data_IF_592197171450
#
_entry.id   IF_592197171450
#
_cell.length_a   1.000
_cell.length_b   1.000
_cell.length_c   1.000
_cell.angle_alpha   90.00
_cell.angle_beta   90.00
_cell.angle_gamma   90.00
#
_symmetry.space_group_name_H-M   'P 1'
#
loop_
_entity.id
_entity.type
_entity.pdbx_description
1 polymer ?
#
# COMPACT_ATOMS: atom_id res chain seq x y z
N UNK A 1 6.04 1.43 -2.72
CA UNK A 1 6.83 0.08 -3.40
C UNK A 1 5.49 -1.16 -3.84
N UNK A 2 4.72 -1.22 -2.54
CA UNK A 2 3.37 -2.52 -3.02
C UNK A 2 2.55 -1.74 -4.27
N UNK A 3 2.44 -0.70 -4.62
CA UNK A 3 1.70 -0.20 -5.73
C UNK A 3 2.88 -0.39 -7.43
N UNK A 4 4.12 -0.60 -7.39
CA UNK A 4 4.81 -1.09 -8.01
C UNK A 4 4.40 -2.84 -8.44
N UNK A 5 4.69 -3.20 -7.20
CA UNK A 5 5.09 -4.99 -6.95
C UNK A 5 3.69 -5.61 -7.13
N UNK A 6 2.14 -4.86 -7.10
CA UNK A 6 1.17 -5.16 -7.77
C UNK A 6 0.42 -4.40 -9.28
N UNK A 7 1.21 -4.11 -9.83
CA UNK A 7 1.19 -3.44 -11.41
C UNK A 7 0.69 -2.39 -11.12
N UNK A 8 0.12 -1.04 -10.29
CA UNK A 8 -0.35 -0.38 -10.21
C UNK A 8 0.32 0.97 -10.37
N UNK A 9 -0.33 2.17 -10.77
CA UNK A 9 0.69 3.13 -10.75
C UNK A 9 1.07 4.03 -10.36
N UNK A 10 2.95 4.28 -10.56
CA UNK A 10 3.44 4.81 -9.04
C UNK A 10 3.38 6.20 -8.83
N UNK A 11 2.95 6.79 -10.25
CA UNK A 11 2.92 8.40 -10.10
C UNK A 11 1.89 8.62 -9.57
N UNK A 12 0.90 8.11 -9.97
CA UNK A 12 -0.78 8.04 -8.78
C UNK A 12 -0.66 8.15 -7.63
N UNK A 13 0.32 7.01 -6.74
CA UNK A 13 0.24 6.68 -6.03
C UNK A 13 0.89 7.83 -4.92
N UNK A 14 1.95 8.28 -5.71
CA UNK A 14 2.99 9.49 -5.14
C UNK A 14 1.76 10.44 -4.85
N UNK A 15 1.13 11.14 -5.67
CA UNK A 15 0.25 12.07 -6.14
C UNK A 15 -0.67 11.91 -4.98
N UNK A 16 -1.18 10.99 -5.22
CA UNK A 16 -2.50 10.74 -3.88
C UNK A 16 -1.78 10.91 -2.18
N UNK A 17 -0.87 10.37 -2.38
CA UNK A 17 -0.36 10.15 -0.71
C UNK A 17 0.05 12.08 -0.34
N UNK A 18 0.47 12.18 -1.37
CA UNK A 18 1.40 13.93 -1.06
C UNK A 18 -0.70 14.70 -1.01
N UNK A 19 -1.38 14.92 -1.47
CA UNK A 19 -2.41 15.46 -1.75
C UNK A 19 -3.53 14.75 -0.59
N UNK A 20 -3.15 13.71 0.07
CA UNK A 20 -3.92 13.10 1.25
C UNK A 20 -3.16 13.82 2.39
N UNK A 21 -1.69 13.46 2.65
CA UNK A 21 -1.33 14.14 3.55
C UNK A 21 -1.31 15.96 4.02
N UNK A 22 -1.16 16.90 2.55
CA UNK A 22 -2.02 17.98 2.41
C UNK A 22 -3.64 18.26 3.35
N UNK A 23 -4.31 17.33 2.52
CA UNK A 23 -5.61 17.44 3.24
C UNK A 23 -6.18 16.92 4.82
N UNK A 24 -5.03 15.96 4.91
CA UNK A 24 -5.10 15.95 6.35
C UNK A 24 -5.12 16.79 7.83
N UNK A 25 -3.93 17.66 7.61
CA UNK A 25 -3.78 19.00 7.85
C UNK A 25 -5.45 19.31 7.94
N UNK A 26 -6.57 19.49 7.43
CA UNK A 26 -7.88 20.12 7.60
C UNK A 26 -8.93 19.23 7.73
N UNK A 27 -8.08 18.07 7.28
CA UNK A 27 -9.40 16.90 7.63
C UNK A 27 -9.45 15.95 8.89
N UNK A 28 -8.40 15.81 9.38
CA UNK A 28 -8.23 15.31 10.78
C UNK A 28 -8.81 16.61 12.19
N UNK A 29 -8.60 17.46 12.28
CA UNK A 29 -9.80 18.55 12.93
C UNK A 29 -11.14 18.65 12.48
N UNK A 30 -11.52 18.47 11.54
CA UNK A 30 -12.96 18.94 10.98
C UNK A 30 -13.65 17.21 11.11
N UNK A 31 -12.82 16.20 10.90
CA UNK A 31 -13.74 14.88 11.65
C UNK A 31 -13.51 14.79 12.95
N UNK A 32 -12.91 14.99 13.78
CA UNK A 32 -12.69 14.85 15.11
C UNK A 32 -13.95 15.89 15.76
N UNK A 33 -14.13 17.10 15.10
CA UNK A 33 -15.30 18.22 15.34
C UNK A 33 -16.44 17.92 15.25
N UNK A 34 -17.37 17.04 14.04
CA UNK A 34 -18.22 16.36 13.64
C UNK A 34 -18.60 14.80 14.56
N UNK A 35 -17.36 14.03 13.61
CA UNK A 35 -17.55 12.66 14.51
C UNK A 35 -17.19 12.21 15.71
N UNK A 36 -15.79 12.92 16.50
CA UNK A 36 -15.18 12.62 17.17
C UNK A 36 -16.17 13.27 18.19
N UNK A 37 -17.02 14.40 18.39
CA UNK A 37 -17.79 14.67 19.44
C UNK A 37 -19.19 13.62 19.71
N UNK A 38 -19.33 12.78 18.40
CA UNK A 38 -20.32 12.31 18.80
C UNK A 38 -20.28 10.86 19.31
N UNK A 39 -19.03 10.28 18.82
CA UNK A 39 -18.03 9.32 19.37
C UNK A 39 -17.82 9.15 20.79
N UNK A 40 -17.20 10.32 20.96
CA UNK A 40 -16.66 10.61 22.11
C UNK A 40 -17.67 11.45 23.35
N UNK A 41 -19.02 10.94 22.67
CA UNK A 41 -20.32 11.46 23.54
C UNK A 41 -20.37 10.28 24.72
N UNK A 42 -20.26 11.02 26.13
CA UNK A 42 -20.24 9.64 27.24
C UNK A 42 -18.87 9.46 27.79
N UNK A 43 -17.87 9.84 27.27
CA UNK A 43 -16.33 9.42 27.31
C UNK A 43 -15.92 10.82 28.43
N UNK A 44 -15.00 10.77 29.14
CA UNK A 44 -14.51 11.63 30.14
C UNK A 44 -13.45 12.52 29.34
N UNK A 45 -13.44 11.91 27.97
CA UNK A 45 -12.44 12.65 27.60
C UNK A 45 -12.10 13.73 26.38
N UNK A 46 -11.77 14.88 27.05
CA UNK A 46 -11.69 16.14 26.69
C UNK A 46 -10.48 16.05 25.51
N UNK A 47 -11.13 15.99 24.29
CA UNK A 47 -10.36 16.15 23.45
C UNK A 47 -9.62 17.47 23.09
N UNK A 48 -7.90 17.62 23.01
CA UNK A 48 -6.93 19.02 23.23
C UNK A 48 -7.14 19.28 21.36
N UNK A 49 -8.14 20.10 21.33
CA UNK A 49 -7.97 20.38 19.41
C UNK A 49 -7.19 21.21 19.38
N UNK A 50 -6.24 22.09 20.30
CA UNK A 50 -5.67 22.91 19.79
C UNK A 50 -4.34 22.38 20.02
N UNK A 51 -4.02 21.51 20.70
CA UNK A 51 -2.68 20.84 20.65
C UNK A 51 -3.22 19.68 19.18
N UNK A 52 -4.18 19.15 19.00
CA UNK A 52 -3.88 18.42 17.49
C UNK A 52 -3.69 19.06 16.51
N UNK A 53 -3.98 20.53 16.12
CA UNK A 53 -3.62 21.47 15.08
C UNK A 53 -2.04 21.80 15.17
N UNK A 54 -1.66 21.84 16.78
CA UNK A 54 -0.12 22.12 16.84
C UNK A 54 0.50 21.21 16.29
N UNK A 55 0.11 20.10 16.09
CA UNK A 55 0.87 19.16 16.28
C UNK A 55 1.04 18.18 14.79
N UNK A 56 -0.23 19.08 14.47
CA UNK A 56 -0.21 18.79 12.44
C UNK A 56 0.21 19.69 12.11
N UNK A 57 0.33 20.51 12.11
CA UNK A 57 1.46 22.30 11.83
C UNK A 57 2.64 21.87 11.97
N UNK A 58 3.21 21.28 12.84
CA UNK A 58 4.37 20.68 13.03
C UNK A 58 5.04 19.87 12.48
N UNK A 59 4.02 18.70 11.98
CA UNK A 59 4.52 17.36 11.10
C UNK A 59 4.37 17.98 9.40
N UNK A 60 3.52 18.88 9.29
CA UNK A 60 3.71 19.24 7.78
C UNK A 60 4.44 20.48 7.39
N UNK A 61 5.02 21.01 8.13
CA UNK A 61 5.72 22.46 7.99
C UNK A 61 7.12 21.33 7.28
N UNK A 62 7.50 20.19 8.31
CA UNK A 62 9.23 19.86 7.62
C UNK A 62 8.58 18.88 6.05
N UNK A 63 7.61 18.44 6.10
CA UNK A 63 7.19 17.77 5.06
C UNK A 63 7.17 18.69 3.24
N UNK A 64 6.48 20.21 4.21
CA UNK A 64 6.08 21.47 3.34
C UNK A 64 7.63 21.77 2.86
N UNK A 65 8.74 21.84 3.65
CA UNK A 65 9.79 22.27 3.28
C UNK A 65 10.47 21.80 2.61
N UNK A 66 10.55 20.20 2.86
CA UNK A 66 11.41 18.98 2.12
C UNK A 66 10.85 19.35 0.38
N UNK A 67 9.18 18.90 0.25
CA UNK A 67 8.81 19.65 -1.23
C UNK A 67 9.31 20.63 -1.95
N UNK A 68 9.51 22.10 -1.33
CA UNK A 68 9.91 23.16 -1.30
C UNK A 68 11.57 23.28 -1.64
N UNK A 69 12.47 22.56 -1.27
CA UNK A 69 13.44 21.85 -1.08
C UNK A 69 14.07 21.46 -2.73
N UNK A 70 12.99 20.44 -2.69
CA UNK A 70 13.17 19.23 -3.82
C UNK A 70 12.50 19.94 -5.36
N UNK A 71 11.66 21.34 -5.34
CA UNK A 71 11.01 21.59 -6.58
C UNK A 71 11.85 22.90 -6.70
N UNK A 72 13.00 23.59 -5.91
CA UNK A 72 13.87 25.02 -6.35
C UNK A 72 15.26 24.40 -6.28
N UNK A 73 15.44 23.52 -5.23
CA UNK A 73 16.64 22.83 -5.62
C UNK A 73 16.98 21.38 -5.74
N UNK A 74 17.04 21.08 -7.03
CA UNK A 74 16.84 19.27 -6.96
C UNK A 74 18.27 18.89 -7.14
N UNK A 75 19.89 19.68 -7.40
CA UNK A 75 21.05 19.37 -7.32
C UNK A 75 21.17 18.76 -5.84
N UNK A 76 20.37 19.91 -4.78
CA UNK A 76 20.75 19.70 -3.41
C UNK A 76 19.84 18.52 -3.15
N UNK A 77 18.29 18.42 -3.66
CA UNK A 77 17.60 17.41 -3.27
C UNK A 77 18.06 16.24 -3.27
N UNK A 78 18.73 15.99 -4.57
CA UNK A 78 19.88 14.65 -4.81
C UNK A 78 20.56 14.11 -4.07
N UNK A 79 21.51 14.96 -3.34
CA UNK A 79 22.69 15.01 -2.72
C UNK A 79 21.98 14.51 -1.09
N UNK A 80 21.25 15.04 -0.96
CA UNK A 80 20.53 14.99 0.45
C UNK A 80 19.60 13.93 0.39
N UNK A 81 19.18 13.63 -0.30
CA UNK A 81 18.60 11.86 -0.54
C UNK A 81 19.50 10.66 -0.57
N UNK A 82 20.25 11.03 -1.03
CA UNK A 82 21.55 9.83 -0.85
C UNK A 82 22.08 9.84 0.93
N UNK A 83 22.21 10.59 1.66
CA UNK A 83 22.92 11.07 2.93
C UNK A 83 21.35 10.43 3.49
N UNK A 84 20.15 10.91 3.73
CA UNK A 84 19.05 10.97 4.17
C UNK A 84 18.58 9.78 3.99
N UNK A 85 18.37 9.09 2.70
CA UNK A 85 18.01 7.76 2.84
C UNK A 85 18.71 6.97 4.10
N UNK A 86 19.43 6.52 3.73
CA UNK A 86 20.23 5.33 4.71
C UNK A 86 20.49 6.13 6.49
N UNK A 87 20.42 7.21 6.66
CA UNK A 87 20.07 8.09 8.23
C UNK A 87 18.74 7.88 8.81
N UNK A 88 17.34 7.64 7.76
CA UNK A 88 16.15 7.43 8.19
C UNK A 88 16.03 6.13 8.35
N UNK A 89 16.78 5.00 7.72
CA UNK A 89 16.69 3.37 7.72
C UNK A 89 17.11 3.51 8.74
N UNK A 90 18.16 3.71 9.16
CA UNK A 90 18.65 3.56 10.76
C UNK A 90 18.09 3.99 11.95
N UNK A 91 17.52 5.23 11.44
CA UNK A 91 16.32 6.31 12.49
C UNK A 91 15.05 5.05 13.09
N UNK A 92 14.46 4.66 11.50
CA UNK A 92 13.92 3.59 11.28
C UNK A 92 13.64 2.24 12.42
N UNK A 93 14.93 1.98 12.11
CA UNK A 93 15.46 0.69 12.93
C UNK A 93 15.26 0.98 14.30
N UNK A 94 16.09 2.10 14.86
CA UNK A 94 16.53 2.56 15.91
C UNK A 94 14.78 2.60 16.83
N UNK A 95 14.43 3.41 16.04
CA UNK A 95 12.58 3.55 16.47
C UNK A 95 11.91 2.34 17.07
N UNK A 96 11.62 1.21 16.12
CA UNK A 96 11.50 0.00 15.87
C UNK A 96 11.48 -0.56 17.37
N UNK A 97 13.35 -0.64 17.47
CA UNK A 97 13.97 -1.23 18.68
C UNK A 97 13.29 -0.72 19.84
N UNK A 98 13.88 0.43 19.81
CA UNK A 98 13.41 1.04 20.67
C UNK A 98 11.91 1.30 21.14
N UNK A 99 10.94 1.50 20.75
CA UNK A 99 9.69 0.59 20.89
C UNK A 99 9.28 -0.44 21.17
N UNK A 100 9.81 -1.87 20.49
CA UNK A 100 9.72 -2.57 20.39
C UNK A 100 9.96 -3.14 22.08
N UNK A 101 11.27 -2.35 22.81
CA UNK A 101 11.88 -2.74 24.27
C UNK A 101 10.57 -1.96 25.18
N UNK A 102 10.68 -0.70 24.82
CA UNK A 102 9.76 0.48 25.70
C UNK A 102 8.38 -0.31 25.70
N UNK A 103 7.89 -0.46 25.01
CA UNK A 103 7.10 -0.83 24.63
C UNK A 103 5.58 -2.78 24.37
N UNK A 104 7.17 -2.97 25.22
CA UNK A 104 7.31 -4.45 25.47
C UNK A 104 5.66 -5.21 26.12
N UNK A 105 5.16 -4.08 26.94
CA UNK A 105 4.03 -4.02 27.56
C UNK A 105 2.75 -3.25 26.82
N UNK A 106 2.93 -3.07 25.60
CA UNK A 106 1.35 -2.41 24.85
C UNK A 106 1.33 -3.86 24.36
N UNK A 107 2.09 -4.84 23.51
CA UNK A 107 1.76 -6.01 23.37
C UNK A 107 0.38 -6.51 24.14
N UNK A 108 0.87 -6.90 25.77
CA UNK A 108 -0.33 -7.41 26.73
C UNK A 108 -1.94 -6.45 27.02
N UNK A 109 -1.47 -4.88 26.64
CA UNK A 109 -2.93 -4.45 26.06
C UNK A 109 -3.18 -4.17 24.76
N UNK A 110 -3.01 -5.46 24.03
CA UNK A 110 -3.09 -5.35 22.90
C UNK A 110 -4.14 -6.66 22.68
N UNK A 111 -6.06 -6.48 22.85
CA UNK A 111 -6.96 -6.99 23.22
C UNK A 111 -7.17 -7.76 21.63
N UNK A 112 -7.78 -9.09 21.83
CA UNK A 112 -8.35 -9.56 20.04
C UNK A 112 -9.42 -8.40 19.71
N UNK A 113 -10.26 -7.78 20.05
CA UNK A 113 -11.34 -6.79 19.70
C UNK A 113 -10.29 -5.80 18.92
N UNK A 114 -9.04 -4.88 19.23
CA UNK A 114 -8.65 -4.31 18.62
C UNK A 114 -7.76 -4.52 17.07
N UNK A 115 -7.48 -5.84 17.67
CA UNK A 115 -6.84 -6.27 16.02
C UNK A 115 -8.12 -6.57 15.10
N UNK A 116 -8.98 -7.34 15.58
CA UNK A 116 -10.43 -7.05 14.83
C UNK A 116 -10.76 -5.68 14.27
N UNK A 117 -10.74 -4.86 14.96
CA UNK A 117 -11.19 -3.34 14.82
C UNK A 117 -9.98 -2.92 13.67
N UNK A 118 -8.72 -3.50 14.00
CA UNK A 118 -7.70 -2.57 13.10
C UNK A 118 -7.77 -3.09 12.09
N UNK A 119 -7.77 -4.55 11.57
CA UNK A 119 -8.10 -5.63 10.69
C UNK A 119 -9.41 -5.07 9.91
N UNK A 120 -10.19 -4.67 10.33
CA UNK A 120 -11.65 -4.31 9.21
C UNK A 120 -11.41 -2.89 9.12
N UNK A 121 -11.03 -2.11 9.65
CA UNK A 121 -10.59 -0.95 9.41
C UNK A 121 -9.22 -0.50 7.99
N UNK A 122 -8.34 -1.77 7.81
CA UNK A 122 -7.44 -1.88 6.98
C UNK A 122 -8.49 -2.48 5.78
N UNK A 123 -8.94 -3.40 5.92
CA UNK A 123 -9.60 -4.12 4.62
C UNK A 123 -10.58 -3.35 3.98
N UNK A 124 -11.77 -2.34 5.02
CA UNK A 124 -12.96 -1.68 4.56
C UNK A 124 -11.72 -0.25 3.57
N UNK A 125 -10.68 -0.26 3.96
CA UNK A 125 -10.00 0.73 3.57
C UNK A 125 -9.35 0.31 1.49
N UNK A 126 -8.79 -0.89 1.96
CA UNK A 126 -8.71 -1.44 0.27
C UNK A 126 -10.13 -1.41 -0.68
N UNK A 127 -10.85 -2.49 0.08
CA UNK A 127 -12.61 -2.56 -0.38
C UNK A 127 -12.77 -1.38 -0.89
N UNK A 128 -13.50 -0.52 -0.16
CA UNK A 128 -13.73 1.01 -0.30
C UNK A 128 -12.45 1.95 -1.60
N UNK A 129 -11.65 1.56 -1.53
CA UNK A 129 -10.58 2.21 -2.62
C UNK A 129 -11.21 1.54 -4.14
N UNK A 130 -10.84 0.21 -3.99
CA UNK A 130 -11.45 -0.83 -5.17
C UNK A 130 -13.15 -0.06 -5.64
N UNK A 131 -13.90 0.34 -4.68
CA UNK A 131 -15.26 0.63 -5.33
C UNK A 131 -15.40 1.55 -5.89
N UNK A 132 -14.48 2.62 -5.08
CA UNK A 132 -14.52 3.88 -5.45
C UNK A 132 -13.85 4.19 -6.75
N UNK A 133 -13.11 3.48 -7.02
CA UNK A 133 -12.51 3.80 -8.70
C UNK A 133 -12.82 2.64 -9.98
N UNK A 134 -13.74 1.74 -9.09
CA UNK A 134 -14.27 0.77 -10.06
C UNK A 134 -16.08 1.81 -10.30
N UNK A 135 -16.49 2.42 -9.76
CA UNK A 135 -17.31 3.87 -9.90
C UNK A 135 -17.37 4.21 -10.28
N UNK A 136 -16.01 5.06 -10.50
CA UNK A 136 -15.19 6.07 -11.64
C UNK A 136 -14.85 5.28 -12.96
N UNK A 137 -14.80 4.10 -13.09
CA UNK A 137 -14.05 3.56 -13.96
C UNK A 137 -12.70 3.57 -14.60
N UNK A 138 -11.93 3.53 -13.65
CA UNK A 138 -10.30 3.45 -14.02
C UNK A 138 -10.24 2.54 -14.42
N UNK A 139 -8.77 2.73 -15.13
CA UNK A 139 -8.04 1.76 -15.61
C UNK A 139 -7.54 0.69 -14.97
N UNK A 140 -6.82 -0.69 -15.05
CA UNK A 140 -6.86 -1.71 -13.53
C UNK A 140 -5.42 -0.83 -12.77
N UNK A 141 -4.83 -0.53 -13.39
CA UNK A 141 -3.43 0.03 -13.00
C UNK A 141 -3.81 0.91 -11.94
N UNK A 142 -4.78 2.27 -12.00
CA UNK A 142 -4.80 3.15 -11.55
C UNK A 142 -5.88 3.17 -10.28
N UNK A 143 -6.63 2.13 -10.02
CA UNK A 143 -7.60 1.36 -9.37
C UNK A 143 -6.29 0.47 -8.42
N UNK A 144 -5.29 -0.26 -8.79
CA UNK A 144 -4.83 -0.60 -7.55
C UNK A 144 -3.85 0.49 -6.92
N UNK A 145 -3.27 1.04 -7.70
CA UNK A 145 -2.72 2.44 -6.78
C UNK A 145 -4.06 3.39 -5.83
N UNK A 146 -5.30 3.17 -6.01
CA UNK A 146 -6.40 3.79 -5.38
C UNK A 146 -6.49 3.00 -3.90
N UNK A 147 -7.02 1.48 -4.51
CA UNK A 147 -6.99 0.59 -3.45
C UNK A 147 -5.67 0.92 -2.55
N UNK A 148 -4.81 0.59 -2.55
CA UNK A 148 -3.62 0.20 -2.17
C UNK A 148 -3.28 1.34 -1.61
N UNK A 149 -3.00 2.47 -1.87
CA UNK A 149 -2.80 3.99 -0.98
C UNK A 149 -4.50 4.47 -0.24
N UNK A 150 -5.40 3.88 -0.65
CA UNK A 150 -6.87 3.68 0.60
C UNK A 150 -6.51 2.88 1.74
N UNK A 151 -5.83 1.87 1.69
CA UNK A 151 -5.61 0.62 2.61
C UNK A 151 -4.43 0.86 3.16
N UNK A 152 -3.69 1.24 2.90
CA UNK A 152 -1.97 1.59 3.52
C UNK A 152 -2.40 2.71 3.87
N UNK A 153 -2.46 3.14 5.26
CA UNK A 153 -2.86 4.21 6.33
C UNK A 153 -1.16 4.82 6.36
N UNK A 154 -1.07 5.87 6.50
CA UNK A 154 0.26 6.60 7.49
C UNK A 154 0.16 6.27 8.90
N UNK A 155 0.29 4.92 9.70
CA UNK A 155 0.51 4.92 10.82
C UNK A 155 1.17 5.81 11.56
N UNK A 156 2.51 5.79 11.21
CA UNK A 156 3.57 6.47 11.94
C UNK A 156 2.87 8.25 12.11
N UNK A 157 2.30 8.67 11.30
CA UNK A 157 2.05 10.22 11.45
C UNK A 157 0.90 9.82 12.51
N UNK A 158 -0.48 8.87 12.43
CA UNK A 158 -1.05 8.90 13.04
C UNK A 158 -0.67 8.22 14.89
N UNK A 159 0.75 7.73 15.06
CA UNK A 159 1.17 6.99 16.27
C UNK A 159 1.87 8.57 16.42
N UNK A 160 2.53 9.58 16.15
CA UNK A 160 2.97 10.67 16.75
C UNK A 160 1.81 11.59 17.24
N UNK A 161 0.59 11.72 15.98
CA UNK A 161 -0.29 12.82 16.36
C UNK A 161 -0.77 12.33 18.36
N UNK A 162 -0.78 10.92 18.02
CA UNK A 162 -1.54 10.34 18.98
C UNK A 162 -0.78 10.61 20.06
N UNK A 163 0.11 10.50 20.31
CA UNK A 163 1.50 10.77 21.32
C UNK A 163 1.45 11.72 21.79
N UNK A 164 1.79 12.58 21.03
CA UNK A 164 1.54 13.79 21.31
C UNK A 164 0.53 14.90 22.06
N UNK A 165 -0.57 14.32 21.31
CA UNK A 165 -1.59 15.41 21.70
C UNK A 165 -2.36 14.65 22.92
N UNK A 166 -2.84 13.44 23.20
CA UNK A 166 -3.19 13.01 24.35
C UNK A 166 -2.16 12.54 25.74
N UNK A 167 -3.21 12.66 26.60
CA UNK A 167 -2.40 11.94 27.84
C UNK A 167 -1.61 10.67 28.57
N UNK A 168 -0.86 10.29 28.66
CA UNK A 168 -0.86 9.05 29.35
C UNK A 168 -2.00 9.02 30.52
N UNK A 169 -2.94 7.61 30.58
CA UNK A 169 -2.25 6.72 29.76
C UNK A 169 -3.20 6.18 28.64
N UNK A 170 -4.26 7.01 27.94
CA UNK A 170 -4.93 6.65 26.91
C UNK A 170 -3.83 7.12 25.58
N UNK A 171 -2.82 7.80 25.57
CA UNK A 171 -2.10 7.70 24.77
C UNK A 171 -1.80 6.29 23.79
N UNK A 172 -1.14 5.96 24.87
CA UNK A 172 -0.43 4.63 25.02
C UNK A 172 -1.75 3.19 24.23
N UNK A 173 -2.62 3.46 25.00
CA UNK A 173 -3.97 2.76 24.37
C UNK A 173 -4.64 2.77 23.31
N UNK A 174 -4.45 4.38 22.67
CA UNK A 174 -4.73 4.66 21.10
C UNK A 174 -3.91 4.19 20.40
N UNK A 175 -2.23 4.62 20.57
CA UNK A 175 -1.33 4.31 19.70
C UNK A 175 -1.14 2.79 19.85
N UNK A 176 -1.94 1.85 20.32
CA UNK A 176 -1.60 0.47 19.91
C UNK A 176 -2.55 0.27 18.54
N UNK A 177 -3.28 1.17 18.03
CA UNK A 177 -4.11 1.02 17.02
C UNK A 177 -3.44 0.75 15.40
N UNK A 178 -3.17 2.07 15.15
CA UNK A 178 -2.18 1.78 14.01
C UNK A 178 -0.80 1.22 14.04
N UNK A 179 -0.43 0.23 15.23
CA UNK A 179 0.52 -0.57 15.52
C UNK A 179 -0.05 -1.77 15.24
N UNK A 180 -1.20 -2.30 15.26
CA UNK A 180 -1.82 -2.82 14.74
C UNK A 180 -2.33 -3.27 13.43
N UNK A 181 -2.91 -2.22 13.10
CA UNK A 181 -2.68 -1.69 11.48
C UNK A 181 -1.99 -1.83 10.85
N UNK A 182 -0.61 -1.44 10.94
CA UNK A 182 0.48 -1.92 10.41
C UNK A 182 1.05 -2.80 10.50
N UNK A 183 0.94 -3.81 11.06
CA UNK A 183 0.86 -5.78 11.15
C UNK A 183 -0.10 -6.02 10.23
N UNK A 184 -1.25 -5.31 10.14
CA UNK A 184 -2.67 -6.62 9.70
C UNK A 184 -1.78 -6.13 8.14
N UNK A 185 -1.74 -4.73 7.80
CA UNK A 185 -1.48 -4.64 6.07
C UNK A 185 -0.67 -5.34 5.28
N UNK A 186 0.32 -5.79 5.55
CA UNK A 186 1.22 -6.21 4.09
C UNK A 186 0.02 -7.60 4.36
N UNK A 187 -0.35 -8.13 5.00
CA UNK A 187 -1.08 -9.22 5.45
C UNK A 187 -1.75 -9.76 3.46
N UNK A 188 -2.68 -8.74 3.59
CA UNK A 188 -3.51 -8.90 2.32
C UNK A 188 -2.83 -8.88 0.96
N UNK A 189 -2.04 -7.66 1.13
CA UNK A 189 -1.53 -7.55 -0.12
C UNK A 189 -0.18 -8.85 -0.64
N UNK A 190 0.44 -9.26 0.76
CA UNK A 190 1.25 -10.41 0.33
C UNK A 190 0.51 -11.28 -0.54
N UNK A 191 -0.57 -11.54 0.22
CA UNK A 191 -1.56 -13.01 -0.69
C UNK A 191 -2.20 -12.64 -1.57
N UNK A 192 -2.50 -11.48 -2.13
CA UNK A 192 -2.86 -10.61 -3.54
C UNK A 192 -1.21 -11.04 -4.29
N UNK A 193 -0.25 -10.38 -4.13
CA UNK A 193 1.17 -10.79 -4.50
C UNK A 193 1.19 -12.37 -4.96
N UNK A 194 1.05 -13.26 -3.96
CA UNK A 194 1.47 -14.68 -3.79
C UNK A 194 0.19 -15.11 -4.78
N UNK A 195 -1.17 -14.72 -4.91
CA UNK A 195 -1.92 -15.17 -5.96
C UNK A 195 -2.07 -14.72 -7.59
N UNK A 196 -1.16 -13.44 -7.58
CA UNK A 196 -0.59 -12.90 -8.92
C UNK A 196 0.65 -13.97 -9.47
N UNK A 197 1.40 -14.10 -8.62
CA UNK A 197 2.93 -14.91 -8.79
C UNK A 197 2.24 -16.38 -9.07
N UNK A 198 1.64 -16.68 -8.53
CA UNK A 198 1.33 -18.22 -8.91
C UNK A 198 0.11 -18.46 -10.06
N UNK A 199 -0.90 -17.52 -10.29
CA UNK A 199 -1.52 -18.03 -11.81
C UNK A 199 -0.75 -17.01 -13.05
N UNK A 200 0.31 -16.15 -12.56
CA UNK A 200 1.27 -16.14 -13.48
C UNK A 200 2.20 -17.16 -14.32
N UNK A 201 2.80 -17.94 -13.29
CA UNK A 201 3.30 -19.79 -13.54
C UNK A 201 2.74 -20.26 -14.41
N UNK A 202 1.28 -20.69 -13.30
CA UNK A 202 0.81 -21.43 -14.10
C UNK A 202 -0.13 -21.52 -15.55
N UNK A 203 -0.30 -19.90 -16.07
CA UNK A 203 -0.67 -19.31 -17.22
C UNK A 203 0.74 -19.37 -18.17
N UNK A 204 1.50 -19.20 -17.73
CA UNK A 204 2.56 -19.46 -18.46
C UNK A 204 3.48 -20.88 -18.71
N UNK A 205 3.36 -21.80 -18.11
CA UNK A 205 2.72 -23.09 -18.91
C UNK A 205 2.58 -23.52 -19.68
N UNK A 206 1.05 -23.07 -19.66
CA UNK A 206 -0.08 -23.47 -20.28
C UNK A 206 -0.10 -22.91 -21.78
N UNK A 207 0.20 -21.69 -21.99
CA UNK A 207 0.50 -21.12 -23.32
C UNK A 207 1.80 -21.58 -23.33
N UNK A 208 3.05 -22.14 -22.78
CA UNK A 208 4.26 -22.98 -23.59
C UNK A 208 4.09 -24.48 -24.24
N UNK A 209 3.03 -24.73 -23.52
CA UNK A 209 2.47 -26.19 -23.60
C UNK A 209 1.71 -26.45 -24.76
N UNK A 210 0.76 -24.53 -24.78
CA UNK A 210 -0.14 -24.95 -26.14
C UNK A 210 0.78 -24.75 -27.69
N UNK A 211 1.69 -23.74 -27.38
CA UNK A 211 2.64 -23.36 -28.31
C UNK A 211 3.75 -24.55 -28.73
N UNK A 212 4.08 -25.66 -27.95
CA UNK A 212 4.68 -26.78 -28.20
C UNK A 212 3.70 -27.76 -29.20
N UNK A 213 2.11 -27.87 -28.42
CA UNK A 213 1.47 -29.04 -29.41
C UNK A 213 0.95 -28.58 -31.03
N UNK A 214 1.29 -26.76 -30.71
CA UNK A 214 0.73 -26.70 -32.31
C UNK A 214 1.98 -26.32 -33.36
N UNK A 215 3.14 -26.06 -32.64
CA UNK A 215 4.49 -26.30 -33.13
C UNK A 215 4.68 -28.09 -33.83
N UNK A 216 4.09 -28.89 -33.08
CA UNK A 216 4.48 -30.13 -33.24
C UNK A 216 3.23 -30.92 -34.62
N UNK A 217 1.80 -29.95 -34.31
CA UNK A 217 0.65 -30.65 -35.11
C UNK A 217 1.55 -29.94 -36.50
N UNK A 218 2.02 -28.74 -36.67
CA UNK A 218 2.67 -28.00 -37.86
C UNK A 218 3.31 -28.74 -38.67
N UNK A 219 4.46 -29.36 -37.91
CA UNK A 219 5.53 -30.22 -38.73
C UNK A 219 4.89 -31.34 -38.77
N UNK A 220 3.84 -32.09 -38.52
CA UNK A 220 3.00 -33.34 -38.80
C UNK A 220 2.29 -33.05 -40.24
N UNK A 221 2.12 -32.42 -40.56
CA UNK A 221 1.32 -31.47 -41.34
C UNK A 221 1.38 -31.06 -42.41
N UNK A 222 2.93 -30.64 -42.36
CA UNK A 222 4.12 -30.57 -43.90
C UNK A 222 4.49 -31.42 -44.22
N UNK A 223 4.84 -32.58 -42.87
CA UNK A 223 5.65 -34.11 -43.19
C UNK A 223 4.46 -34.68 -44.55
N UNK A 224 3.22 -35.35 -43.99
CA UNK A 224 2.14 -35.41 -44.27
C UNK A 224 2.15 -35.09 -46.22
N UNK A 225 1.69 -34.04 -46.11
CA UNK A 225 2.01 -33.28 -47.60
C UNK A 225 3.24 -33.12 -48.14
N UNK A 226 4.76 -33.82 -47.67
CA UNK A 226 5.30 -33.88 -48.47
C UNK A 226 5.52 -35.33 -49.08
N UNK A 227 5.14 -36.41 -48.40
CA UNK A 227 4.69 -37.38 -48.60
C UNK A 227 3.65 -37.96 -49.99
N UNK A 228 2.10 -36.95 -49.91
CA UNK A 228 1.79 -37.13 -50.63
C UNK A 228 1.93 -36.30 -51.98
N UNK A 229 2.74 -35.58 -51.99
CA UNK A 229 3.88 -34.54 -52.88
C UNK A 229 4.72 -35.35 -53.57
N UNK A 230 4.97 -36.80 -53.42
CA UNK A 230 6.41 -37.56 -53.50
C UNK A 230 5.67 -38.69 -54.33
N UNK A 231 4.49 -39.48 -53.75
CA UNK A 231 3.50 -39.93 -54.21
C UNK A 231 2.84 -39.89 -55.57
N UNK A 232 2.41 -38.68 -55.49
CA UNK A 232 2.00 -37.92 -56.92
C UNK A 232 2.90 -37.82 -58.17
N UNK A 233 4.07 -37.65 -57.32
CA UNK A 233 5.32 -37.03 -58.58
C UNK A 233 6.10 -38.60 -59.13
N UNK A 234 5.86 -39.97 -58.22
CA UNK A 234 5.96 -41.26 -58.35
C UNK A 234 5.16 -41.98 -59.77
N UNK A 235 3.84 -41.41 -59.92
CA UNK A 235 2.78 -41.64 -60.44
C UNK A 235 2.85 -41.48 -61.89
N UNK A 236 3.39 -40.42 -62.15
CA UNK A 236 3.86 -39.59 -63.38
C UNK A 236 4.93 -40.20 -64.15
N UNK A 237 5.49 -41.04 -64.05
CA UNK A 237 6.66 -41.95 -64.89
C UNK A 237 6.61 -43.09 -65.20
N UNK A 238 5.50 -43.15 -65.38
CA UNK A 238 5.01 -44.51 -65.90
C UNK A 238 4.39 -44.59 -67.33
#
# INVERSE_FOLDING_TARGET
>A
MWTVLLGGNLNLSITMTFVSTLAALATIPLWLFTLGKTILEGTNIVIPYSNILISLASLTIPIGLGLLIQRYFPKVASRSKKILAPICIIMIIGIIILASVANSYMFYMLTWQMVIAASLSVWTGFIAGALASMVFRFPTSDMVAVAVETGIQNSGIAFVLLSYTLKPPVSEMASVVPVAASIITPIPLFVIYCYQRFRNCCFKTDKLELQAINAKKSVDTSSVKGFDNLAQQSDINY
#
